data_IF_026903353122
#
_entry.id   IF_026903353122
#
_cell.length_a   1.000
_cell.length_b   1.000
_cell.length_c   1.000
_cell.angle_alpha   90.00
_cell.angle_beta   90.00
_cell.angle_gamma   90.00
#
_symmetry.space_group_name_H-M   'P 1'
#
loop_
_entity.id
_entity.type
_entity.pdbx_description
1 polymer ?
#
# COMPACT_ATOMS: atom_id res chain seq x y z
N UNK A 1 9.55 8.44 17.04
CA UNK A 1 11.31 9.00 17.61
C UNK A 1 11.03 8.48 18.78
N UNK A 2 10.08 8.77 19.91
CA UNK A 2 10.64 8.54 21.47
C UNK A 2 9.88 6.79 21.99
N UNK A 3 8.82 6.82 21.00
CA UNK A 3 8.17 5.50 21.45
C UNK A 3 8.57 4.32 20.14
N UNK A 4 9.90 4.47 19.55
CA UNK A 4 10.71 3.55 18.40
C UNK A 4 9.37 3.16 17.11
N UNK A 5 8.46 4.22 17.38
CA UNK A 5 7.63 4.66 16.20
C UNK A 5 7.65 5.51 14.89
N UNK A 6 8.14 5.17 13.83
CA UNK A 6 8.02 5.62 12.19
C UNK A 6 6.88 6.16 11.75
N UNK A 7 6.35 7.35 11.70
CA UNK A 7 5.16 8.02 11.09
C UNK A 7 4.99 8.31 10.17
N UNK A 8 4.42 7.91 9.35
CA UNK A 8 4.39 7.89 8.03
C UNK A 8 2.86 8.25 7.79
N UNK A 9 3.03 9.80 6.64
CA UNK A 9 1.87 10.33 6.08
C UNK A 9 1.37 10.15 4.77
N UNK A 10 0.12 9.48 4.84
CA UNK A 10 -0.56 8.90 3.77
C UNK A 10 -1.42 9.94 2.85
N UNK A 11 -1.20 10.29 1.93
CA UNK A 11 -2.29 10.51 1.15
C UNK A 11 -3.13 9.96 -0.20
N UNK A 12 -4.20 10.90 -0.56
CA UNK A 12 -4.67 9.63 -1.68
C UNK A 12 -5.37 10.84 -2.67
N UNK A 13 -3.84 11.10 -4.00
CA UNK A 13 -4.52 11.96 -4.54
C UNK A 13 -5.73 11.27 -6.39
N UNK A 14 -5.25 10.40 -6.45
CA UNK A 14 -5.85 8.94 -7.18
C UNK A 14 -7.63 10.24 -7.97
N UNK A 15 -8.36 10.22 -7.31
CA UNK A 15 -9.86 11.32 -7.37
C UNK A 15 -9.56 12.56 -8.48
N UNK A 16 -8.55 12.69 -8.26
CA UNK A 16 -8.33 14.09 -9.40
C UNK A 16 -7.06 14.53 -9.77
N UNK A 17 -6.16 13.28 -9.56
CA UNK A 17 -4.91 13.47 -10.27
C UNK A 17 -4.73 13.21 -11.96
N UNK A 18 -4.01 14.59 -11.92
CA UNK A 18 -3.59 14.01 -14.00
C UNK A 18 -1.73 14.10 -13.63
N UNK A 19 -2.04 12.42 -13.95
CA UNK A 19 -0.62 11.99 -13.64
C UNK A 19 0.84 12.35 -14.23
N UNK A 20 0.32 12.92 -15.97
CA UNK A 20 1.44 13.47 -16.46
C UNK A 20 1.34 15.13 -16.25
N UNK A 21 0.63 15.72 -15.29
CA UNK A 21 0.86 17.25 -15.41
C UNK A 21 1.67 17.16 -14.20
N UNK A 22 2.75 18.15 -14.86
CA UNK A 22 3.68 19.15 -13.44
C UNK A 22 3.57 19.84 -12.31
N UNK A 23 2.22 19.97 -12.93
CA UNK A 23 1.17 21.32 -11.20
C UNK A 23 1.22 20.15 -10.52
N UNK A 24 0.68 18.87 -10.28
CA UNK A 24 -0.26 18.23 -10.16
C UNK A 24 1.06 17.72 -9.41
N UNK A 25 1.75 16.84 -9.87
CA UNK A 25 3.29 16.78 -8.76
C UNK A 25 4.07 17.35 -8.16
N UNK A 26 3.95 18.89 -8.68
CA UNK A 26 4.48 19.92 -7.82
C UNK A 26 3.27 19.93 -6.59
N UNK A 27 2.21 20.22 -6.37
CA UNK A 27 1.24 19.82 -5.94
C UNK A 27 1.90 19.16 -4.71
N UNK A 28 1.45 18.07 -5.09
CA UNK A 28 1.60 16.32 -3.87
C UNK A 28 3.32 16.99 -3.12
N UNK A 29 4.17 17.23 -3.71
CA UNK A 29 5.63 17.47 -3.55
C UNK A 29 5.77 18.33 -2.67
N UNK A 30 4.70 20.10 -2.74
CA UNK A 30 4.57 20.87 -1.91
C UNK A 30 3.64 20.43 -0.21
N UNK A 31 3.05 19.49 -1.05
CA UNK A 31 2.25 18.83 0.59
C UNK A 31 3.33 18.62 1.48
N UNK A 32 4.16 16.96 0.57
CA UNK A 32 4.86 16.60 1.84
C UNK A 32 5.81 17.39 2.35
N UNK A 33 6.02 18.71 1.58
CA UNK A 33 7.51 19.57 2.18
C UNK A 33 6.52 20.02 3.36
N UNK A 34 5.28 20.65 3.29
CA UNK A 34 4.60 20.83 4.71
C UNK A 34 4.69 20.03 6.07
N UNK A 35 4.65 18.72 5.42
CA UNK A 35 4.72 17.47 6.65
C UNK A 35 6.36 17.28 7.29
N UNK A 36 7.09 17.55 6.12
CA UNK A 36 8.71 17.72 5.92
C UNK A 36 8.79 18.61 7.29
N UNK A 37 8.85 19.73 7.14
CA UNK A 37 8.57 21.01 7.81
C UNK A 37 8.22 20.81 9.36
N UNK A 38 7.41 20.05 9.63
CA UNK A 38 6.50 19.14 10.72
C UNK A 38 7.69 18.11 11.43
N UNK A 39 8.57 17.58 10.38
CA UNK A 39 9.73 16.64 10.95
C UNK A 39 9.12 15.21 10.59
N UNK A 40 8.10 15.20 9.93
CA UNK A 40 7.90 13.38 9.02
C UNK A 40 8.64 13.82 7.85
N UNK A 41 9.00 12.23 7.63
CA UNK A 41 9.94 11.80 6.87
C UNK A 41 9.64 10.54 5.79
N UNK A 42 8.60 10.00 6.58
CA UNK A 42 8.28 8.93 5.71
C UNK A 42 6.82 8.82 5.25
N UNK A 43 6.63 8.99 3.78
CA UNK A 43 5.69 9.24 3.43
C UNK A 43 4.82 7.90 2.36
N UNK A 44 3.43 8.29 2.26
CA UNK A 44 2.70 7.20 1.25
C UNK A 44 2.03 7.94 0.79
N UNK A 45 1.50 6.92 -0.52
CA UNK A 45 0.40 7.75 -1.74
C UNK A 45 -0.70 6.37 -1.78
N UNK A 46 -1.41 6.74 -1.23
CA UNK A 46 -2.95 5.94 -1.74
C UNK A 46 -3.86 6.01 -3.14
N UNK A 47 -3.59 5.09 -4.20
CA UNK A 47 -4.04 4.58 -5.13
C UNK A 47 -4.92 3.31 -5.36
N UNK A 48 -5.84 3.16 -4.26
CA UNK A 48 -6.78 2.06 -3.95
C UNK A 48 -7.98 3.26 -4.31
N UNK A 49 -9.30 2.32 -4.22
CA UNK A 49 -10.80 2.79 -4.55
C UNK A 49 -11.19 4.03 -5.86
N UNK A 50 -10.07 3.81 -6.53
CA UNK A 50 -10.08 4.50 -8.36
C UNK A 50 -10.99 3.65 -9.14
N UNK A 51 -10.91 4.32 -10.10
CA UNK A 51 -11.45 3.68 -11.53
C UNK A 51 -9.93 4.12 -12.40
N UNK A 52 -9.35 3.19 -13.58
CA UNK A 52 -8.52 3.35 -14.45
C UNK A 52 -9.69 3.44 -16.05
N UNK A 53 -10.40 3.90 -15.89
CA UNK A 53 -11.42 3.14 -17.19
C UNK A 53 -11.68 4.53 -17.86
N UNK A 54 -11.24 5.77 -16.83
CA UNK A 54 -11.26 7.24 -17.45
C UNK A 54 -9.89 7.53 -17.14
N UNK A 55 -9.43 8.89 -17.58
CA UNK A 55 -8.45 9.68 -17.60
C UNK A 55 -9.02 10.52 -16.89
N UNK A 56 -8.58 11.96 -15.68
CA UNK A 56 -8.90 12.52 -15.16
C UNK A 56 -8.60 14.10 -15.88
N UNK A 57 -8.03 13.93 -16.94
CA UNK A 57 -7.51 14.65 -17.68
C UNK A 57 -7.25 14.54 -18.72
N UNK A 58 -7.55 15.26 -20.30
CA UNK A 58 -6.97 14.62 -21.71
C UNK A 58 -5.06 14.95 -21.99
N UNK A 59 -5.11 15.42 -20.86
CA UNK A 59 -3.13 15.06 -20.60
C UNK A 59 -2.75 13.89 -20.65
N UNK A 60 -3.69 13.10 -20.11
CA UNK A 60 -2.86 11.70 -19.28
C UNK A 60 -3.53 10.73 -20.71
N UNK A 61 -4.43 11.01 -21.59
CA UNK A 61 -4.89 10.11 -22.74
C UNK A 61 -4.01 10.53 -23.63
N UNK A 62 -3.14 11.76 -23.96
CA UNK A 62 -2.29 12.13 -24.95
C UNK A 62 -0.88 11.54 -24.41
N UNK A 63 -0.81 11.46 -22.96
CA UNK A 63 0.80 11.02 -22.51
C UNK A 63 0.82 9.59 -22.58
N UNK A 64 -0.16 8.74 -22.10
CA UNK A 64 -0.50 7.04 -21.82
C UNK A 64 -1.01 6.72 -22.43
N UNK A 65 -2.02 6.88 -23.82
CA UNK A 65 -2.62 6.69 -24.35
C UNK A 65 -4.20 6.23 -24.00
N UNK A 66 -4.99 5.54 -24.29
CA UNK A 66 -6.17 4.97 -24.01
C UNK A 66 -6.33 4.67 -22.38
N UNK A 67 -7.10 4.91 -21.96
CA UNK A 67 -7.37 4.34 -20.35
C UNK A 67 -7.89 3.01 -20.30
N UNK A 68 -6.82 2.53 -18.77
CA UNK A 68 -6.96 1.07 -19.46
C UNK A 68 -5.54 0.27 -18.59
N UNK A 69 -6.03 -0.95 -17.66
CA UNK A 69 -5.01 -1.56 -16.58
C UNK A 69 -3.64 -1.07 -16.87
N UNK A 70 -3.25 -1.15 -17.94
CA UNK A 70 -1.44 -1.00 -18.68
C UNK A 70 -1.49 0.01 -18.38
N UNK A 71 -2.48 1.63 -19.09
CA UNK A 71 -1.47 2.21 -18.91
C UNK A 71 -2.14 3.09 -17.92
N UNK A 72 -3.13 2.62 -16.91
CA UNK A 72 -2.65 3.44 -15.38
C UNK A 72 -1.41 2.86 -14.87
N UNK A 73 -1.12 1.41 -14.92
CA UNK A 73 -0.09 1.26 -13.90
C UNK A 73 1.27 1.78 -14.70
N UNK A 74 1.19 1.92 -15.82
CA UNK A 74 2.37 3.09 -16.35
C UNK A 74 2.25 4.68 -15.27
N UNK A 75 1.39 5.04 -15.57
CA UNK A 75 0.66 6.70 -15.28
C UNK A 75 0.88 6.90 -14.05
N UNK A 76 0.51 5.73 -12.78
CA UNK A 76 0.98 5.63 -11.49
C UNK A 76 2.36 5.93 -11.29
N UNK A 77 3.03 4.74 -12.26
CA UNK A 77 4.65 4.49 -11.93
C UNK A 77 5.27 5.77 -12.02
N UNK A 78 4.75 6.60 -13.52
CA UNK A 78 5.59 8.11 -13.23
C UNK A 78 5.26 9.14 -12.48
N UNK A 79 4.22 9.40 -11.70
CA UNK A 79 4.04 9.82 -10.85
C UNK A 79 4.82 9.66 -9.70
N UNK A 80 4.39 8.13 -9.11
CA UNK A 80 5.42 7.79 -7.65
C UNK A 80 6.66 7.80 -8.21
N UNK A 81 7.47 7.33 -9.07
CA UNK A 81 9.15 7.56 -9.58
C UNK A 81 9.77 9.24 -9.20
N UNK A 82 8.47 10.02 -9.27
CA UNK A 82 8.65 11.61 -9.53
C UNK A 82 8.85 11.99 -7.99
N UNK A 83 7.75 11.36 -7.24
CA UNK A 83 7.71 11.58 -5.62
C UNK A 83 9.10 10.64 -5.17
N UNK A 84 9.25 8.93 -5.26
CA UNK A 84 10.42 8.87 -4.50
C UNK A 84 11.69 9.58 -4.70
N UNK A 85 11.86 9.95 -6.48
CA UNK A 85 13.57 10.80 -6.71
C UNK A 85 13.46 12.03 -5.72
N UNK A 86 12.51 12.73 -5.28
CA UNK A 86 12.37 14.23 -4.21
C UNK A 86 12.62 13.54 -2.92
N UNK A 87 12.45 11.91 -2.80
CA UNK A 87 12.19 11.99 -1.51
C UNK A 87 13.97 11.55 -1.21
N UNK A 88 14.28 10.92 -2.31
CA UNK A 88 16.09 10.57 -2.30
C UNK A 88 16.86 11.88 -2.71
N UNK A 89 16.62 13.12 -3.33
CA UNK A 89 17.17 14.09 -3.54
C UNK A 89 17.56 14.58 -2.31
N UNK A 90 16.41 15.07 -1.62
CA UNK A 90 16.22 15.50 -0.12
C UNK A 90 17.06 14.78 1.19
N UNK A 91 18.34 14.00 0.90
CA UNK A 91 18.64 13.93 2.08
C UNK A 91 18.12 12.57 2.66
N UNK A 92 17.35 11.55 2.45
CA UNK A 92 16.92 10.37 2.79
C UNK A 92 17.39 9.28 1.65
N UNK A 93 18.67 9.00 1.57
CA UNK A 93 18.70 8.32 0.51
C UNK A 93 18.31 6.28 0.73
N UNK A 94 17.95 6.02 1.66
CA UNK A 94 17.17 5.20 2.71
C UNK A 94 15.77 5.35 2.64
N UNK A 95 14.98 7.00 2.41
CA UNK A 95 13.77 6.93 1.93
C UNK A 95 12.92 5.95 1.31
N UNK A 96 12.04 5.28 1.67
CA UNK A 96 11.19 4.23 1.15
C UNK A 96 10.07 4.78 0.47
N UNK A 97 9.05 5.33 -0.68
CA UNK A 97 7.75 5.70 -0.61
C UNK A 97 6.82 4.32 -0.38
N UNK A 98 6.00 4.63 0.42
CA UNK A 98 4.77 3.45 0.28
C UNK A 98 4.04 3.58 -0.60
N UNK A 99 3.22 3.04 -1.42
CA UNK A 99 2.41 3.05 -1.99
C UNK A 99 1.15 1.38 -2.01
N UNK A 100 0.11 2.01 -1.93
CA UNK A 100 -1.35 0.93 -2.58
C UNK A 100 -1.80 1.07 -3.66
N UNK A 101 -1.46 -0.17 -4.75
CA UNK A 101 -2.04 -0.15 -5.77
C UNK A 101 -3.66 0.03 -6.08
N UNK A 102 -3.94 0.56 -7.09
CA UNK A 102 -5.92 -0.14 -7.41
C UNK A 102 -6.14 -1.22 -7.61
N UNK A 103 -4.98 -2.00 -7.88
CA UNK A 103 -5.17 -3.63 -8.35
C UNK A 103 -4.81 -4.35 -6.84
N UNK A 104 -4.95 -3.43 -5.33
CA UNK A 104 -4.20 -4.40 -4.08
C UNK A 104 -4.42 -5.23 -3.81
N UNK A 105 -5.67 -5.85 -4.20
CA UNK A 105 -6.12 -7.42 -3.78
C UNK A 105 -5.35 -8.63 -4.74
N UNK A 106 -6.14 -9.74 -4.50
CA UNK A 106 -5.32 -11.05 -5.04
C UNK A 106 -3.91 -11.00 -5.63
N UNK A 107 -3.63 -11.99 -5.91
CA UNK A 107 -2.49 -12.50 -6.59
C UNK A 107 -1.77 -12.88 -7.98
N UNK A 108 -3.16 -12.41 -8.47
CA UNK A 108 -3.21 -12.83 -10.33
C UNK A 108 -2.28 -11.63 -11.03
N UNK A 109 -1.33 -12.48 -12.33
CA UNK A 109 -0.89 -11.38 -12.68
C UNK A 109 -1.99 -10.69 -13.93
N UNK A 110 -1.80 -9.30 -14.09
CA UNK A 110 -2.52 -8.45 -14.94
C UNK A 110 -1.73 -7.33 -15.48
N UNK A 111 -2.26 -6.99 -16.76
CA UNK A 111 -1.37 -5.61 -17.58
C UNK A 111 -1.15 -4.74 -16.53
N UNK A 112 -1.99 -4.64 -15.45
CA UNK A 112 -1.53 -3.05 -14.44
C UNK A 112 -0.38 -3.85 -13.82
N UNK A 113 -0.41 -5.08 -12.79
CA UNK A 113 0.72 -5.62 -12.22
C UNK A 113 1.64 -5.37 -12.72
N UNK A 114 2.09 -6.26 -14.08
CA UNK A 114 3.50 -6.05 -14.84
C UNK A 114 3.73 -4.65 -15.43
N UNK A 115 2.88 -3.54 -15.73
CA UNK A 115 3.03 -2.47 -15.54
C UNK A 115 3.93 -1.87 -15.04
N UNK A 116 3.47 -2.05 -13.07
CA UNK A 116 3.98 -1.32 -12.09
C UNK A 116 5.07 -2.12 -11.69
N UNK A 117 5.41 -4.03 -12.47
CA UNK A 117 6.78 -4.87 -11.90
C UNK A 117 7.87 -3.75 -13.00
N UNK A 118 7.58 -3.06 -14.14
CA UNK A 118 8.33 -2.73 -14.98
C UNK A 118 8.90 -1.69 -14.94
N UNK A 119 8.01 -0.22 -14.61
CA UNK A 119 8.27 0.57 -14.60
C UNK A 119 8.35 1.48 -13.20
N UNK A 120 8.05 0.83 -12.29
CA UNK A 120 7.85 1.18 -11.03
C UNK A 120 8.78 1.64 -10.24
N UNK A 121 9.61 2.54 -9.66
CA UNK A 121 11.08 2.28 -9.32
C UNK A 121 11.04 1.45 -8.23
N UNK A 122 12.39 0.24 -7.94
CA UNK A 122 12.21 -1.04 -7.21
C UNK A 122 12.22 -0.11 -5.64
N UNK A 123 12.65 0.48 -4.85
CA UNK A 123 12.73 1.37 -3.85
C UNK A 123 11.28 1.53 -3.34
N UNK A 124 10.22 1.75 -3.89
CA UNK A 124 8.85 1.75 -3.50
C UNK A 124 8.40 0.40 -3.18
N UNK A 125 7.90 0.43 -1.93
CA UNK A 125 6.98 -0.57 -1.34
C UNK A 125 5.82 -0.47 -1.79
N UNK A 126 5.12 -1.62 -2.25
CA UNK A 126 3.89 -1.93 -2.99
C UNK A 126 3.11 -2.51 -1.70
N UNK A 127 1.91 -2.10 -1.27
CA UNK A 127 1.03 -2.77 -0.10
C UNK A 127 -0.14 -3.58 -1.28
N UNK A 128 0.02 -4.59 0.01
CA UNK A 128 -1.30 -5.82 -1.03
C UNK A 128 -2.14 -6.29 0.03
N UNK A 129 -3.51 -6.23 0.09
CA UNK A 129 -4.32 -6.99 1.25
C UNK A 129 -4.17 -8.31 0.91
N UNK A 130 -3.77 -9.43 0.34
CA UNK A 130 -4.42 -10.68 0.12
C UNK A 130 -5.16 -11.37 -0.90
N UNK A 131 -5.21 -12.17 -0.62
CA UNK A 131 -5.89 -13.23 -1.69
C UNK A 131 -7.60 -12.37 -2.08
N UNK A 132 -8.07 -11.66 -1.36
CA UNK A 132 -9.17 -10.57 -1.65
C UNK A 132 -9.26 -8.83 -0.77
N UNK A 133 -10.04 -8.25 -0.51
CA UNK A 133 -9.97 -7.02 0.22
C UNK A 133 -9.90 -7.57 1.68
N UNK A 134 -10.43 -8.82 1.97
CA UNK A 134 -10.43 -8.84 3.74
C UNK A 134 -9.93 -10.92 3.43
N UNK A 135 -8.97 -10.94 3.10
CA UNK A 135 -8.71 -12.48 2.89
C UNK A 135 -8.88 -13.49 4.57
N UNK A 136 -9.64 -14.51 4.35
CA UNK A 136 -9.83 -15.74 5.48
C UNK A 136 -8.79 -16.20 5.74
N UNK A 137 -7.83 -16.31 5.32
CA UNK A 137 -6.46 -16.50 5.50
C UNK A 137 -5.32 -16.49 4.36
N UNK A 138 -4.49 -15.90 4.60
CA UNK A 138 -2.83 -16.03 3.79
C UNK A 138 -1.73 -16.95 3.96
N UNK A 139 -1.30 -17.79 2.66
CA UNK A 139 -0.55 -18.51 2.90
C UNK A 139 0.59 -17.67 2.08
N UNK A 140 2.10 -19.00 2.58
CA UNK A 140 3.69 -18.94 1.21
C UNK A 140 3.17 -18.47 0.28
N UNK A 141 2.47 -19.53 -0.44
CA UNK A 141 1.72 -19.73 -2.37
C UNK A 141 1.59 -18.25 -2.55
N UNK A 142 0.54 -17.46 -1.52
CA UNK A 142 0.07 -16.72 -1.80
C UNK A 142 0.54 -15.21 -1.57
N UNK A 143 1.62 -15.56 -0.76
CA UNK A 143 2.58 -14.15 -0.77
C UNK A 143 3.64 -14.52 -1.96
N UNK A 144 4.09 -15.68 -1.93
CA UNK A 144 4.93 -15.58 -3.51
C UNK A 144 4.35 -15.32 -4.60
N UNK A 145 2.72 -15.79 -4.95
CA UNK A 145 2.59 -15.45 -5.89
C UNK A 145 2.07 -14.05 -6.27
N UNK A 146 1.74 -13.25 -5.09
CA UNK A 146 1.77 -11.68 -4.92
C UNK A 146 3.32 -11.20 -5.31
N UNK A 147 4.11 -11.55 -5.23
CA UNK A 147 6.01 -10.89 -5.14
C UNK A 147 5.79 -11.52 -6.65
N UNK A 148 5.50 -12.37 -7.36
CA UNK A 148 5.47 -12.81 -8.78
C UNK A 148 5.00 -11.55 -9.42
N UNK A 149 3.33 -11.43 -8.89
CA UNK A 149 2.91 -10.25 -9.99
C UNK A 149 3.34 -9.02 -9.47
N UNK A 150 3.39 -8.35 -9.10
CA UNK A 150 4.13 -7.03 -8.36
C UNK A 150 5.74 -7.47 -8.61
N UNK A 151 6.35 -8.39 -8.77
CA UNK A 151 7.41 -8.31 -8.93
C UNK A 151 8.87 -8.35 -7.56
N UNK A 152 7.97 -7.62 -6.47
CA UNK A 152 9.30 -7.69 -5.23
C UNK A 152 7.92 -8.32 -4.00
N UNK A 153 8.91 -8.21 -3.01
CA UNK A 153 8.11 -8.67 -1.68
C UNK A 153 7.03 -7.71 -1.48
N UNK A 154 5.89 -7.34 -0.88
CA UNK A 154 4.75 -6.94 -1.08
C UNK A 154 4.62 -6.38 0.74
N UNK A 155 4.34 -5.21 0.95
CA UNK A 155 3.80 -5.21 2.25
C UNK A 155 2.48 -4.95 2.31
N UNK A 156 2.32 -6.30 3.34
CA UNK A 156 0.68 -6.56 4.04
C UNK A 156 -0.13 -5.73 4.75
N UNK A 157 -0.93 -5.32 3.99
CA UNK A 157 -2.19 -4.44 4.59
C UNK A 157 -3.73 -5.43 5.08
N UNK A 158 -2.97 -6.02 5.83
CA UNK A 158 -3.96 -6.66 6.88
C UNK A 158 -6.06 -5.95 7.23
N UNK A 159 -6.85 -6.21 6.01
CA UNK A 159 -8.40 -5.89 6.85
C UNK A 159 -8.81 -6.50 7.43
N UNK A 160 -7.81 -6.74 9.23
CA UNK A 160 -8.12 -7.61 10.05
C UNK A 160 -7.58 -6.62 10.85
N UNK A 161 -8.67 -6.40 12.05
CA UNK A 161 -10.05 -6.56 12.49
C UNK A 161 -10.93 -5.30 12.01
N UNK A 162 -10.58 -4.71 10.84
CA UNK A 162 -11.20 -3.37 10.44
C UNK A 162 -12.90 -3.79 10.41
N UNK A 163 -13.46 -3.34 10.60
CA UNK A 163 -15.57 -2.90 10.69
C UNK A 163 -16.10 -2.17 10.08
N UNK A 164 -15.83 -0.81 9.57
CA UNK A 164 -16.03 0.05 8.60
C UNK A 164 -16.73 -0.29 7.00
N UNK A 165 -17.07 -1.41 6.80
CA UNK A 165 -17.53 -2.05 5.86
C UNK A 165 -18.40 -3.30 5.81
N UNK A 166 -19.32 -3.24 4.89
CA UNK A 166 -21.07 -3.69 5.11
C UNK A 166 -21.12 -5.12 5.92
N UNK A 167 -20.06 -6.30 6.08
CA UNK A 167 -20.23 -7.72 6.74
C UNK A 167 -19.45 -7.19 7.97
N UNK A 168 -18.90 -6.27 8.46
CA UNK A 168 -18.37 -6.28 9.70
C UNK A 168 -18.80 -4.62 10.17
N UNK A 169 -19.87 -4.21 9.80
CA UNK A 169 -20.14 -2.71 10.35
C UNK A 169 -21.36 -3.33 11.44
N UNK A 170 -20.92 -2.33 12.73
CA UNK A 170 -21.50 -2.74 13.90
C UNK A 170 -20.62 -3.76 14.85
N UNK A 171 -19.94 -4.72 14.49
CA UNK A 171 -19.53 -5.93 14.83
C UNK A 171 -18.33 -5.53 15.91
N UNK A 172 -18.00 -6.03 17.07
CA UNK A 172 -16.56 -6.18 17.40
C UNK A 172 -15.84 -7.13 17.38
N UNK A 173 -14.90 -7.71 16.30
CA UNK A 173 -14.12 -8.44 16.03
C UNK A 173 -13.14 -8.36 16.55
N UNK A 174 -12.92 -9.12 18.10
CA UNK A 174 -12.54 -9.44 18.93
C UNK A 174 -11.71 -10.70 19.20
N UNK A 175 -11.40 -11.58 18.04
CA UNK A 175 -10.97 -13.03 17.74
C UNK A 175 -9.20 -12.79 17.84
N UNK A 176 -8.58 -13.50 17.85
CA UNK A 176 -7.10 -13.74 18.50
C UNK A 176 -7.25 -13.49 16.40
N UNK A 177 -5.60 -13.25 16.14
CA UNK A 177 -5.22 -12.77 15.23
C UNK A 177 -4.86 -14.20 14.82
N UNK A 178 -5.00 -14.67 13.49
CA UNK A 178 -5.20 -15.71 12.97
C UNK A 178 -5.32 -16.33 11.59
N UNK A 179 -4.35 -17.22 11.03
CA UNK A 179 -4.60 -17.90 9.37
C UNK A 179 -3.71 -17.03 8.73
N UNK A 180 -2.43 -16.40 9.40
CA UNK A 180 -1.61 -16.29 8.46
C UNK A 180 -0.71 -17.18 8.77
N UNK A 181 0.02 -17.68 7.62
CA UNK A 181 0.66 -19.07 7.64
C UNK A 181 2.03 -18.44 8.04
N UNK A 182 2.78 -19.66 8.62
CA UNK A 182 4.04 -19.13 9.98
C UNK A 182 4.92 -19.13 8.70
N UNK A 183 5.94 -18.31 9.06
CA UNK A 183 6.90 -18.48 7.72
C UNK A 183 6.75 -17.16 6.86
N UNK A 184 5.36 -16.42 7.27
CA UNK A 184 5.31 -15.39 6.01
C UNK A 184 6.38 -14.33 6.08
N UNK A 185 7.35 -13.85 6.91
CA UNK A 185 7.87 -13.16 7.23
C UNK A 185 9.15 -13.45 5.89
N UNK A 186 9.43 -14.30 5.80
CA UNK A 186 10.41 -14.91 4.77
C UNK A 186 10.02 -14.42 3.48
N UNK A 187 8.75 -14.09 3.26
CA UNK A 187 7.99 -13.82 1.74
C UNK A 187 7.34 -12.17 1.78
N UNK A 188 7.23 -11.56 2.51
CA UNK A 188 6.44 -10.11 2.59
C UNK A 188 7.75 -9.20 3.38
N UNK A 189 7.40 -7.94 3.01
CA UNK A 189 8.26 -6.95 3.18
C UNK A 189 7.94 -6.33 4.61
N UNK A 190 6.62 -6.69 5.23
CA UNK A 190 6.34 -6.02 6.18
C UNK A 190 4.84 -6.42 6.64
N UNK A 191 4.09 -6.04 7.97
CA UNK A 191 2.53 -6.14 7.79
C UNK A 191 2.03 -4.92 8.47
N UNK A 192 1.06 -4.21 8.58
CA UNK A 192 0.16 -3.51 8.96
C UNK A 192 -1.21 -3.95 9.12
N UNK A 193 -1.67 -3.58 10.21
CA UNK A 193 -3.05 -4.02 10.63
C UNK A 193 -4.11 -2.69 10.51
N UNK A 194 -5.38 -2.88 9.64
CA UNK A 194 -6.32 -1.97 9.66
C UNK A 194 -7.23 -2.22 10.69
N UNK A 195 -6.73 -1.53 11.52
CA UNK A 195 -8.07 -1.73 13.11
C UNK A 195 -9.40 -1.73 12.50
N UNK A 196 -10.14 -1.81 13.36
CA UNK A 196 -11.77 -1.07 13.90
C UNK A 196 -11.56 0.30 14.18
N UNK A 197 -12.82 0.62 13.78
CA UNK A 197 -12.78 2.52 14.68
C UNK A 197 -12.81 2.70 15.78
N UNK A 198 -13.17 1.40 16.30
CA UNK A 198 -12.90 1.25 17.60
C UNK A 198 -11.25 0.98 18.11
N UNK A 199 -10.96 1.48 19.11
CA UNK A 199 -9.13 1.78 19.58
C UNK A 199 -8.94 0.19 19.93
N UNK A 200 -9.57 0.69 21.21
CA UNK A 200 -9.45 -0.03 22.29
C UNK A 200 -9.74 -1.64 22.39
N UNK A 201 -11.02 -1.91 21.74
CA UNK A 201 -11.56 -3.14 21.22
C UNK A 201 -10.20 -3.79 19.83
N UNK A 202 -10.14 -2.75 19.69
CA UNK A 202 -8.45 -3.34 18.48
C UNK A 202 -7.59 -4.14 18.52
N UNK A 203 -7.14 -3.68 19.88
CA UNK A 203 -5.78 -4.13 21.00
C UNK A 203 -5.75 -5.68 20.70
N UNK A 204 -6.65 -6.23 20.72
CA UNK A 204 -6.89 -7.67 20.81
C UNK A 204 -5.82 -8.03 19.30
N UNK A 205 -6.70 -8.23 18.53
CA UNK A 205 -6.26 -8.50 17.25
C UNK A 205 -4.92 -7.91 17.02
N UNK A 206 -4.46 -6.21 16.89
CA UNK A 206 -3.80 -5.87 16.39
C UNK A 206 -2.59 -6.56 17.84
N UNK A 207 -2.71 -6.54 18.86
CA UNK A 207 -1.60 -7.29 19.77
C UNK A 207 -1.18 -8.17 19.29
N UNK A 208 -1.96 -9.44 18.96
CA UNK A 208 -1.37 -10.54 17.53
C UNK A 208 -0.99 -10.48 16.92
N UNK A 209 -1.10 -9.33 15.99
CA UNK A 209 -0.42 -8.67 14.68
C UNK A 209 0.89 -8.51 14.98
N UNK A 210 1.23 -8.11 16.18
CA UNK A 210 2.73 -7.19 16.55
C UNK A 210 3.24 -8.44 17.12
N UNK A 211 2.72 -9.55 17.81
CA UNK A 211 3.06 -11.05 18.24
C UNK A 211 3.67 -11.73 16.99
N UNK A 212 2.72 -11.99 16.08
CA UNK A 212 3.04 -12.64 15.04
C UNK A 212 4.03 -12.03 14.01
N UNK A 213 4.31 -10.50 13.98
CA UNK A 213 5.04 -9.75 13.20
C UNK A 213 6.97 -10.18 13.65
N UNK A 214 6.35 -10.37 15.19
CA UNK A 214 7.77 -10.53 16.17
C UNK A 214 8.24 -12.24 15.61
N UNK A 215 8.10 -13.39 15.97
CA UNK A 215 7.98 -14.41 15.78
C UNK A 215 7.01 -15.35 15.03
N UNK A 216 6.58 -15.50 13.79
CA UNK A 216 5.44 -15.99 13.07
C UNK A 216 5.79 -17.45 12.82
N UNK A 217 7.32 -17.87 13.32
CA UNK A 217 7.21 -19.86 12.90
C UNK A 217 6.76 -20.16 14.79
N UNK A 218 6.58 -19.41 15.68
CA UNK A 218 6.10 -19.93 17.17
C UNK A 218 5.13 -19.38 17.55
N UNK A 219 4.45 -18.42 17.00
CA UNK A 219 3.24 -17.52 17.39
C UNK A 219 1.67 -18.82 17.17
N UNK A 220 1.28 -18.21 18.53
CA UNK A 220 0.17 -19.34 19.31
C UNK A 220 -0.95 -18.14 19.00
N UNK A 221 -1.79 -18.07 18.29
CA UNK A 221 -3.11 -17.49 18.78
C UNK A 221 -4.05 -17.35 19.40
#
# INVERSE_FOLDING_TARGET
RRNHVDFVYAISPGPSVCFSDPADAKALLRKFDAFRALGVRSFYVALDDIEYTKWNCERDKTTFGASGAQAAGIAQSHLLNLVQADLVARHDAASELIMVPTEYYDAKESPYKEALRKHLDPKIVVQWTGTDVVPPAISIPDARAATKAFGRKTLLWDNYPVNDFETSAGRLLMAPYARREAGLSAELSGIVSNPMNQEVPSRVAVMGLTAFAWNDTGYDA
#
